data_IF_970639362264
#
_entry.id   IF_970639362264
#
_cell.length_a   1.000
_cell.length_b   1.000
_cell.length_c   1.000
_cell.angle_alpha   90.00
_cell.angle_beta   90.00
_cell.angle_gamma   90.00
#
_symmetry.space_group_name_H-M   'P 1'
#
loop_
_entity.id
_entity.type
_entity.pdbx_description
1 polymer ?
#
# COMPACT_ATOMS: atom_id res chain seq x y z
N UNK A 1 -43.97 -9.14 14.84
CA UNK A 1 -44.33 -9.19 16.12
C UNK A 1 -43.97 -7.37 15.98
N UNK A 2 -44.36 -6.66 16.97
CA UNK A 2 -44.22 -5.17 17.13
C UNK A 2 -42.65 -5.24 17.90
N UNK A 3 -41.28 -4.49 17.35
CA UNK A 3 -40.29 -4.13 18.18
C UNK A 3 -39.76 -3.05 17.25
N UNK A 4 -39.60 -1.60 16.76
CA UNK A 4 -38.99 -0.85 16.29
C UNK A 4 -39.49 1.08 16.26
N UNK A 5 -39.92 0.94 17.34
CA UNK A 5 -41.01 2.17 17.43
C UNK A 5 -40.02 3.06 18.87
N UNK A 6 -38.91 3.02 19.56
CA UNK A 6 -38.42 3.38 20.49
C UNK A 6 -37.04 3.68 20.35
N UNK A 7 -36.52 4.38 19.06
CA UNK A 7 -35.71 4.81 19.31
C UNK A 7 -35.46 6.48 19.39
N UNK A 8 -35.48 7.17 20.71
CA UNK A 8 -35.93 8.38 20.76
C UNK A 8 -34.51 9.10 20.24
N UNK A 9 -34.60 9.71 18.82
CA UNK A 9 -33.30 10.55 18.55
C UNK A 9 -33.01 11.80 19.41
N UNK A 10 -33.41 11.95 20.59
CA UNK A 10 -32.80 13.00 21.39
C UNK A 10 -32.11 12.12 22.29
N UNK A 11 -30.69 12.82 21.85
CA UNK A 11 -29.66 12.88 23.05
C UNK A 11 -29.74 13.36 24.66
N UNK A 12 -29.61 13.02 25.39
CA UNK A 12 -30.07 13.04 26.33
C UNK A 12 -29.40 12.54 26.85
N UNK A 13 -28.67 13.39 28.63
CA UNK A 13 -27.46 12.97 29.21
C UNK A 13 -27.91 11.37 29.98
N UNK A 14 -26.56 10.61 29.82
CA UNK A 14 -26.64 9.28 30.46
C UNK A 14 -27.44 8.67 28.71
N UNK A 15 -27.56 8.90 28.03
CA UNK A 15 -27.96 8.11 26.66
C UNK A 15 -26.82 7.80 25.86
N UNK A 16 -27.03 6.84 25.21
CA UNK A 16 -26.33 6.63 24.15
C UNK A 16 -26.25 7.24 23.01
N UNK A 17 -24.23 7.18 22.50
CA UNK A 17 -23.93 7.94 21.53
C UNK A 17 -23.11 7.43 20.63
N UNK A 18 -22.92 7.25 19.12
CA UNK A 18 -21.98 6.71 18.81
C UNK A 18 -21.20 7.95 17.97
N UNK A 19 -19.43 7.75 17.63
CA UNK A 19 -18.64 7.97 17.22
C UNK A 19 -18.57 7.42 16.05
N UNK A 20 -19.49 7.44 14.69
CA UNK A 20 -19.16 6.21 13.42
C UNK A 20 -18.01 6.66 12.39
N UNK A 21 -16.96 5.48 12.29
CA UNK A 21 -15.66 5.92 11.85
C UNK A 21 -15.98 5.03 10.27
N UNK A 22 -16.47 4.08 10.48
CA UNK A 22 -17.23 3.57 9.48
C UNK A 22 -18.66 3.19 9.07
N UNK A 23 -19.33 2.63 8.20
CA UNK A 23 -20.49 2.49 7.44
C UNK A 23 -20.35 1.91 6.22
N UNK A 24 -21.34 1.77 5.82
CA UNK A 24 -21.73 0.89 4.71
C UNK A 24 -21.87 -0.70 5.20
N UNK A 25 -21.28 -1.43 4.37
CA UNK A 25 -20.74 -3.10 4.31
C UNK A 25 -19.89 -3.25 4.99
N UNK A 26 -18.61 -2.54 5.51
CA UNK A 26 -17.92 -2.36 6.66
C UNK A 26 -18.84 -1.23 7.63
N UNK A 27 -18.62 -1.48 8.91
CA UNK A 27 -18.91 -0.70 10.14
C UNK A 27 -18.46 -0.56 11.06
N UNK A 28 -18.13 0.56 11.37
CA UNK A 28 -17.05 0.44 12.88
C UNK A 28 -17.41 1.84 13.40
N UNK A 29 -17.80 1.49 14.24
CA UNK A 29 -18.17 2.89 15.67
C UNK A 29 -17.45 2.81 16.58
N UNK A 30 -17.33 3.90 17.74
CA UNK A 30 -17.01 3.86 19.67
C UNK A 30 -18.48 4.36 19.67
N UNK A 31 -19.17 3.57 20.65
CA UNK A 31 -20.32 4.17 21.80
C UNK A 31 -20.04 4.14 22.53
N UNK A 32 -20.46 5.66 23.03
CA UNK A 32 -20.52 6.07 24.40
C UNK A 32 -21.15 6.54 25.14
N UNK A 33 -21.37 7.82 25.89
CA UNK A 33 -22.56 8.06 26.38
C UNK A 33 -22.19 9.72 26.44
N UNK A 34 -23.88 10.03 26.18
CA UNK A 34 -23.74 11.99 26.14
C UNK A 34 -23.54 12.12 27.93
N UNK A 35 -22.80 13.05 28.10
CA UNK A 35 -22.31 13.42 29.48
C UNK A 35 -23.67 14.32 29.71
N UNK A 36 -23.55 15.42 28.79
CA UNK A 36 -24.67 16.70 28.71
C UNK A 36 -24.91 16.72 27.52
N UNK A 37 -26.11 17.83 27.28
CA UNK A 37 -26.65 18.53 26.02
C UNK A 37 -26.82 20.24 26.44
N UNK A 38 -26.49 20.97 25.78
CA UNK A 38 -26.31 22.55 25.29
C UNK A 38 -27.09 22.85 24.26
N UNK A 39 -28.66 22.54 24.02
CA UNK A 39 -29.14 23.12 23.06
C UNK A 39 -28.78 22.20 21.71
N UNK A 40 -27.95 22.91 20.57
CA UNK A 40 -27.41 22.10 19.46
C UNK A 40 -25.88 21.07 20.00
N UNK A 41 -25.25 21.79 21.11
CA UNK A 41 -24.01 21.03 21.70
C UNK A 41 -24.22 19.80 22.84
N UNK A 42 -23.32 19.01 22.33
CA UNK A 42 -23.26 17.29 23.00
C UNK A 42 -22.29 17.70 23.54
N UNK A 43 -21.94 17.43 24.80
CA UNK A 43 -20.66 16.56 25.14
C UNK A 43 -20.83 14.69 25.54
N UNK A 44 -19.77 14.39 25.91
CA UNK A 44 -19.85 13.29 25.05
C UNK A 44 -18.97 12.14 25.55
N UNK A 45 -18.70 10.87 26.10
CA UNK A 45 -17.82 9.89 26.63
C UNK A 45 -16.90 10.36 28.08
N UNK A 46 -16.80 11.58 28.34
CA UNK A 46 -16.15 11.85 29.57
C UNK A 46 -14.81 11.64 29.44
N UNK A 47 -14.49 11.01 28.66
CA UNK A 47 -13.06 10.28 28.13
C UNK A 47 -12.72 11.18 26.76
N UNK A 48 -11.63 11.02 26.25
CA UNK A 48 -11.19 10.81 24.96
C UNK A 48 -11.67 9.76 24.23
N UNK A 49 -11.93 10.22 23.06
CA UNK A 49 -12.00 9.05 21.70
C UNK A 49 -11.01 8.95 21.16
N UNK A 50 -10.23 9.61 20.75
CA UNK A 50 -8.60 9.23 19.75
C UNK A 50 -7.78 10.05 20.42
N UNK A 51 -8.08 11.40 21.52
CA UNK A 51 -7.03 12.41 21.93
C UNK A 51 -6.68 13.16 20.82
N UNK A 52 -7.70 13.72 19.56
CA UNK A 52 -6.74 14.15 18.36
C UNK A 52 -6.81 15.35 17.99
N UNK A 53 -7.88 16.80 19.31
CA UNK A 53 -7.78 17.57 19.19
C UNK A 53 -9.13 17.75 18.58
N UNK A 54 -9.45 18.81 17.32
CA UNK A 54 -10.35 18.92 16.12
C UNK A 54 -10.50 17.84 15.32
N UNK A 55 -12.10 16.83 15.69
CA UNK A 55 -11.82 16.00 14.41
C UNK A 55 -13.15 16.40 13.56
N UNK A 56 -13.78 15.85 12.71
CA UNK A 56 -14.62 15.89 11.86
C UNK A 56 -15.81 14.17 11.91
N UNK A 57 -15.94 13.81 12.29
CA UNK A 57 -16.57 12.05 12.79
C UNK A 57 -18.02 12.72 13.02
N UNK A 58 -18.97 11.73 12.19
CA UNK A 58 -20.27 11.57 12.13
C UNK A 58 -20.67 11.14 13.64
N UNK A 59 -21.86 11.63 14.31
CA UNK A 59 -22.25 11.47 15.59
C UNK A 59 -23.66 11.26 15.02
N UNK A 60 -23.97 9.82 15.76
CA UNK A 60 -24.73 9.01 15.66
C UNK A 60 -25.73 8.88 16.76
N UNK A 61 -27.39 8.46 17.07
CA UNK A 61 -27.76 7.66 17.86
C UNK A 61 -27.62 6.42 18.26
N UNK A 62 -27.50 5.73 19.50
CA UNK A 62 -27.25 4.90 19.36
C UNK A 62 -27.99 3.91 20.72
N UNK A 63 -27.92 2.41 20.52
CA UNK A 63 -29.02 1.20 21.16
C UNK A 63 -28.06 0.90 21.79
N UNK A 64 -27.46 0.07 23.28
CA UNK A 64 -26.87 -0.76 23.94
C UNK A 64 -28.03 -1.68 23.47
N UNK A 65 -27.23 -3.01 22.89
CA UNK A 65 -28.35 -3.70 23.40
C UNK A 65 -27.90 -5.16 24.09
N UNK A 66 -26.09 -5.39 24.36
CA UNK A 66 -26.27 -5.78 25.63
C UNK A 66 -24.67 -5.14 25.66
N UNK A 67 -24.29 -5.73 27.40
CA UNK A 67 -22.95 -5.66 27.41
C UNK A 67 -22.04 -6.93 27.64
N UNK A 68 -21.33 -7.05 26.64
CA UNK A 68 -20.28 -8.52 26.91
C UNK A 68 -19.42 -8.26 28.05
N UNK A 69 -19.55 -9.12 29.53
CA UNK A 69 -18.21 -8.74 29.72
C UNK A 69 -17.26 -9.88 29.65
N UNK A 70 -15.83 -9.00 29.84
CA UNK A 70 -14.45 -10.10 29.75
C UNK A 70 -13.67 -9.23 30.49
N UNK A 71 -12.99 -9.85 31.03
CA UNK A 71 -12.14 -10.07 32.20
C UNK A 71 -11.10 -9.02 31.82
N UNK A 72 -10.47 -9.09 30.65
CA UNK A 72 -9.24 -7.96 30.14
C UNK A 72 -9.98 -6.46 30.24
N UNK A 73 -11.67 -6.78 29.44
CA UNK A 73 -12.02 -5.50 29.09
C UNK A 73 -13.56 -5.61 28.62
N UNK A 74 -14.30 -4.88 29.10
CA UNK A 74 -16.06 -5.76 28.49
C UNK A 74 -16.12 -4.35 27.67
N UNK A 75 -17.18 -4.73 26.76
CA UNK A 75 -17.69 -3.86 25.52
C UNK A 75 -18.86 -4.23 25.33
N UNK A 76 -19.47 -3.15 24.52
CA UNK A 76 -21.14 -3.17 24.39
C UNK A 76 -21.08 -3.52 23.14
N UNK A 77 -22.12 -4.44 22.59
CA UNK A 77 -22.78 -4.36 21.64
C UNK A 77 -23.67 -3.64 21.42
N UNK A 78 -24.06 -2.99 20.35
CA UNK A 78 -24.97 -1.51 19.91
C UNK A 78 -25.48 -1.08 18.68
N UNK A 79 -26.33 -1.56 18.63
CA UNK A 79 -27.06 -0.89 16.92
C UNK A 79 -26.84 0.25 17.07
N UNK A 80 -26.29 1.28 15.37
CA UNK A 80 -26.32 2.26 14.76
C UNK A 80 -27.97 2.93 14.47
N UNK A 81 -27.81 4.07 15.15
CA UNK A 81 -29.61 4.58 14.60
C UNK A 81 -28.91 5.53 13.53
N UNK A 82 -29.98 7.21 13.36
CA UNK A 82 -29.61 8.24 12.38
C UNK A 82 -28.39 9.04 12.83
N UNK A 83 -27.30 9.29 11.91
CA UNK A 83 -26.65 10.67 12.12
C UNK A 83 -27.50 11.87 12.33
N UNK A 84 -27.05 12.53 13.74
CA UNK A 84 -27.88 13.33 14.03
C UNK A 84 -26.83 14.53 14.07
N UNK A 85 -25.63 14.70 13.88
CA UNK A 85 -24.67 15.46 13.49
C UNK A 85 -23.01 15.15 13.39
N UNK A 86 -22.20 15.93 14.20
CA UNK A 86 -21.11 15.37 13.80
C UNK A 86 -19.97 15.90 15.50
N UNK A 87 -19.48 14.87 15.87
CA UNK A 87 -18.07 15.51 16.50
C UNK A 87 -16.73 16.11 16.08
N UNK A 88 -16.84 17.33 16.58
CA UNK A 88 -16.03 18.85 16.35
C UNK A 88 -14.96 19.15 17.37
N UNK A 89 -14.59 18.10 18.07
CA UNK A 89 -13.56 18.22 19.46
C UNK A 89 -13.22 16.80 19.60
N UNK A 90 -12.38 16.30 20.19
CA UNK A 90 -11.98 15.06 21.13
C UNK A 90 -10.49 15.80 22.07
N UNK A 91 -10.92 15.59 23.46
CA UNK A 91 -10.39 16.65 24.51
C UNK A 91 -9.90 15.79 24.98
N UNK A 92 -9.14 15.58 26.57
CA UNK A 92 -8.67 15.17 27.71
C UNK A 92 -9.98 14.64 28.26
N UNK A 93 -10.87 15.44 28.47
CA UNK A 93 -11.92 15.05 29.77
C UNK A 93 -13.38 14.51 28.79
N UNK A 94 -13.32 14.46 27.12
CA UNK A 94 -14.49 13.79 26.53
C UNK A 94 -14.41 14.90 25.35
N UNK A 95 -15.74 14.43 24.64
CA UNK A 95 -15.52 14.62 22.67
C UNK A 95 -16.91 16.19 23.05
N UNK A 96 -16.71 16.53 22.00
CA UNK A 96 -17.99 17.90 21.70
C UNK A 96 -18.11 17.32 20.40
N UNK A 97 -19.76 17.52 20.21
CA UNK A 97 -20.36 17.38 19.05
C UNK A 97 -21.41 18.45 18.95
N UNK A 98 -21.85 18.69 17.40
CA UNK A 98 -22.71 19.91 17.40
C UNK A 98 -23.95 18.92 16.18
N UNK A 99 -25.11 18.53 17.00
CA UNK A 99 -26.51 18.44 16.47
C UNK A 99 -26.97 19.58 14.90
N UNK A 100 -27.13 18.81 13.64
CA UNK A 100 -27.33 19.23 12.60
C UNK A 100 -25.64 19.49 11.84
N UNK A 101 -24.72 19.67 12.57
CA UNK A 101 -23.41 19.62 11.43
C UNK A 101 -23.29 18.03 11.23
N UNK A 102 -23.13 18.50 9.52
CA UNK A 102 -22.17 17.34 9.03
C UNK A 102 -20.74 16.97 9.00
N UNK A 103 -20.82 15.88 8.76
CA UNK A 103 -18.85 15.23 8.41
C UNK A 103 -19.37 14.42 7.18
N UNK A 104 -17.66 15.27 6.58
CA UNK A 104 -17.33 13.96 5.30
C UNK A 104 -16.94 13.28 5.57
N UNK A 105 -17.26 11.95 4.46
CA UNK A 105 -16.41 10.96 4.66
C UNK A 105 -16.31 10.18 3.41
N UNK A 106 -15.02 9.64 3.85
CA UNK A 106 -14.71 9.35 2.02
C UNK A 106 -15.23 7.85 1.85
N UNK A 107 -15.74 7.83 -0.06
CA UNK A 107 -15.66 6.40 -0.26
C UNK A 107 -15.27 5.43 -0.36
N UNK A 108 -15.16 4.35 0.05
CA UNK A 108 -14.64 3.39 -0.37
C UNK A 108 -15.12 1.87 -0.79
N UNK A 109 -15.15 1.82 -2.16
CA UNK A 109 -15.79 0.43 -2.66
C UNK A 109 -14.14 -0.31 -3.15
N UNK A 110 -14.89 -1.75 -2.69
CA UNK A 110 -14.03 -3.18 -2.64
C UNK A 110 -15.08 -3.88 -3.35
N UNK A 111 -14.59 -4.61 -4.67
CA UNK A 111 -15.16 -5.06 -6.05
C UNK A 111 -14.02 -6.36 -5.91
N UNK A 112 -14.71 -7.68 -5.40
CA UNK A 112 -14.30 -9.05 -5.52
C UNK A 112 -14.73 -9.88 -6.51
N UNK A 113 -13.94 -9.99 -7.45
CA UNK A 113 -14.43 -11.40 -8.16
C UNK A 113 -13.72 -12.51 -7.75
N UNK A 114 -14.70 -13.19 -7.65
CA UNK A 114 -14.25 -14.55 -6.84
C UNK A 114 -14.40 -15.66 -8.02
N UNK A 115 -14.28 -16.92 -7.60
CA UNK A 115 -14.10 -18.14 -8.28
C UNK A 115 -15.63 -17.96 -8.96
N UNK A 116 -15.76 -18.89 -10.15
CA UNK A 116 -16.67 -18.32 -10.76
C UNK A 116 -17.58 -17.36 -11.98
N UNK A 117 -16.35 -16.24 -11.06
CA UNK A 117 -16.78 -14.95 -12.28
C UNK A 117 -17.89 -14.09 -11.95
N UNK A 118 -18.20 -14.60 -10.67
CA UNK A 118 -19.53 -13.73 -9.52
C UNK A 118 -18.34 -12.47 -9.15
N UNK A 119 -19.37 -11.15 -9.39
CA UNK A 119 -18.45 -10.07 -8.81
C UNK A 119 -19.18 -9.15 -7.72
N UNK A 120 -18.44 -9.58 -6.35
CA UNK A 120 -19.46 -9.02 -5.43
C UNK A 120 -18.81 -7.67 -5.11
N UNK A 121 -19.53 -6.37 -5.09
CA UNK A 121 -18.95 -5.06 -4.36
C UNK A 121 -19.56 -4.54 -3.16
N UNK A 122 -19.06 -4.17 -2.48
CA UNK A 122 -18.87 -3.85 -1.17
C UNK A 122 -18.50 -2.35 -1.78
N UNK A 123 -20.10 -1.36 -0.64
CA UNK A 123 -20.01 0.39 -0.49
C UNK A 123 -20.03 0.37 1.03
N UNK A 124 -18.53 1.27 1.53
CA UNK A 124 -18.48 1.83 2.59
C UNK A 124 -17.96 3.24 2.83
N UNK A 125 -18.54 3.79 3.41
CA UNK A 125 -18.01 5.33 4.08
C UNK A 125 -16.83 5.37 5.11
N UNK A 126 -15.64 5.99 5.09
CA UNK A 126 -15.15 5.97 6.13
C UNK A 126 -14.91 7.47 6.85
N UNK A 127 -14.52 7.78 8.23
CA UNK A 127 -14.84 9.58 8.32
C UNK A 127 -13.03 9.81 8.15
N UNK A 128 -13.06 11.11 7.80
CA UNK A 128 -11.86 11.74 7.82
C UNK A 128 -11.00 12.07 9.03
N UNK A 129 -10.52 11.01 9.16
CA UNK A 129 -9.74 10.74 10.73
C UNK A 129 -8.43 9.98 9.67
N UNK A 130 -7.06 11.16 9.60
CA UNK A 130 -5.93 10.72 8.69
C UNK A 130 -4.99 9.26 9.46
N UNK A 131 -4.95 9.36 10.72
CA UNK A 131 -4.41 8.60 11.64
C UNK A 131 -4.81 6.84 11.37
N UNK A 132 -6.49 7.19 11.12
CA UNK A 132 -7.14 6.15 10.96
C UNK A 132 -7.24 5.30 10.16
N UNK A 133 -7.31 6.28 8.93
CA UNK A 133 -7.91 6.34 7.48
C UNK A 133 -7.22 4.81 6.94
N UNK A 134 -5.77 4.60 7.08
CA UNK A 134 -5.32 3.44 6.56
C UNK A 134 -5.86 2.02 7.04
N UNK A 135 -5.72 1.85 8.46
CA UNK A 135 -6.63 0.64 9.23
C UNK A 135 -7.84 0.28 8.47
N UNK A 136 -8.93 1.82 8.72
CA UNK A 136 -10.37 1.72 7.89
C UNK A 136 -10.01 1.24 7.12
N UNK A 137 -9.54 1.50 5.77
CA UNK A 137 -9.10 1.01 4.61
C UNK A 137 -9.02 -0.45 4.65
N UNK A 138 -7.84 -1.16 5.51
CA UNK A 138 -7.44 -1.96 4.90
C UNK A 138 -8.49 -2.79 5.60
N UNK A 139 -9.25 -2.66 6.54
CA UNK A 139 -10.14 -3.71 7.20
C UNK A 139 -11.26 -3.65 6.25
N UNK A 140 -11.72 -2.72 5.70
CA UNK A 140 -13.10 -2.94 4.44
C UNK A 140 -12.48 -3.72 3.62
N UNK A 141 -11.33 -3.42 3.42
CA UNK A 141 -10.94 -4.81 2.01
C UNK A 141 -10.76 -5.95 2.62
N UNK A 142 -10.34 -6.52 4.25
CA UNK A 142 -10.30 -7.57 4.62
C UNK A 142 -11.84 -8.34 4.83
N UNK A 143 -12.65 -7.74 5.24
CA UNK A 143 -14.30 -7.68 6.02
C UNK A 143 -14.71 -8.34 4.14
N UNK A 144 -14.41 -7.11 3.40
CA UNK A 144 -15.16 -7.70 1.70
C UNK A 144 -14.39 -9.09 1.59
N UNK A 145 -13.58 -9.53 1.71
CA UNK A 145 -12.51 -10.48 1.68
C UNK A 145 -13.12 -11.60 2.29
N UNK A 146 -13.53 -11.51 3.69
CA UNK A 146 -14.33 -12.55 4.14
C UNK A 146 -15.24 -12.89 4.27
N UNK A 147 -16.19 -12.08 3.71
CA UNK A 147 -17.88 -11.99 2.84
C UNK A 147 -17.83 -12.64 2.14
N UNK A 148 -17.04 -12.08 1.22
CA UNK A 148 -17.11 -12.64 -0.25
C UNK A 148 -16.48 -14.51 -0.28
N UNK A 149 -15.53 -14.75 0.63
CA UNK A 149 -14.84 -15.86 0.65
C UNK A 149 -15.94 -16.73 0.72
N UNK A 150 -14.96 -18.17 -0.53
CA UNK A 150 -16.01 -19.18 -0.58
C UNK A 150 -14.72 -20.41 -0.35
N UNK A 151 -13.51 -20.20 -0.13
CA UNK A 151 -12.21 -20.65 0.18
C UNK A 151 -11.54 -20.66 0.84
N UNK A 152 -11.33 -21.60 2.21
CA UNK A 152 -10.46 -21.65 3.26
C UNK A 152 -8.96 -21.97 2.40
N UNK A 153 -8.11 -21.70 2.96
CA UNK A 153 -6.53 -22.32 2.51
C UNK A 153 -5.71 -21.49 1.13
N UNK A 154 -4.78 -21.89 0.94
CA UNK A 154 -3.70 -21.35 -0.11
C UNK A 154 -4.75 -21.12 -1.40
N UNK A 155 -4.67 -19.50 -1.55
CA UNK A 155 -5.04 -19.08 -2.89
C UNK A 155 -3.90 -18.17 -3.51
N UNK A 156 -4.40 -17.54 -4.84
CA UNK A 156 -3.58 -16.26 -5.35
C UNK A 156 -4.90 -15.34 -5.86
N UNK A 157 -4.26 -14.32 -5.24
CA UNK A 157 -5.38 -12.88 -4.96
C UNK A 157 -4.41 -12.16 -5.49
N UNK A 158 -4.83 -11.55 -7.54
CA UNK A 158 -4.35 -10.09 -8.11
C UNK A 158 -4.94 -9.05 -7.29
N UNK A 159 -4.58 -8.33 -6.89
CA UNK A 159 -5.07 -6.57 -6.32
C UNK A 159 -4.75 -6.07 -7.04
N UNK A 160 -5.45 -4.51 -6.89
CA UNK A 160 -5.47 -2.78 -8.11
C UNK A 160 -5.82 -2.44 -6.95
N UNK A 161 -5.30 -1.13 -6.47
CA UNK A 161 -5.74 0.02 -5.16
C UNK A 161 -5.88 1.18 -6.25
N UNK A 162 -6.94 1.86 -6.25
CA UNK A 162 -6.87 3.56 -6.67
C UNK A 162 -7.17 4.16 -5.55
N UNK A 163 -6.56 5.26 -5.61
CA UNK A 163 -6.40 6.06 -4.50
C UNK A 163 -6.65 7.79 -5.08
N UNK A 164 -8.08 8.16 -5.14
CA UNK A 164 -7.40 9.63 -5.46
C UNK A 164 -7.46 10.16 -4.28
N UNK A 165 -6.50 11.32 -4.44
CA UNK A 165 -6.21 12.06 -3.69
C UNK A 165 -6.62 13.22 -3.32
N UNK A 166 -6.61 14.29 -2.87
CA UNK A 166 -7.30 16.06 -2.59
C UNK A 166 -6.45 16.39 -3.13
N UNK A 167 -5.89 17.18 -4.31
CA UNK A 167 -4.76 18.15 -4.97
C UNK A 167 -3.90 17.36 -5.94
N UNK A 168 -3.85 15.69 -5.38
CA UNK A 168 -2.67 15.14 -6.10
C UNK A 168 -3.33 13.99 -7.23
N UNK A 169 -4.70 14.41 -7.77
CA UNK A 169 -5.24 13.04 -8.96
C UNK A 169 -5.09 11.70 -8.56
N UNK A 170 -4.86 10.88 -9.13
CA UNK A 170 -5.14 9.11 -8.92
C UNK A 170 -3.94 8.72 -8.57
N UNK A 171 -3.42 7.72 -7.44
CA UNK A 171 -2.65 7.18 -7.26
C UNK A 171 -3.09 5.35 -7.89
N UNK A 172 -2.33 4.39 -8.91
CA UNK A 172 -2.76 2.95 -9.18
C UNK A 172 -1.39 2.26 -8.83
N UNK A 173 -2.03 1.16 -8.15
CA UNK A 173 -0.77 0.40 -7.56
C UNK A 173 -1.36 -0.93 -7.98
N UNK A 174 -0.50 -1.82 -8.44
CA UNK A 174 -0.83 -3.35 -8.85
C UNK A 174 -0.22 -4.25 -8.27
N UNK A 175 -0.60 -5.43 -7.55
CA UNK A 175 0.08 -5.97 -6.54
C UNK A 175 -0.54 -7.83 -7.12
N UNK A 176 0.41 -8.44 -6.94
CA UNK A 176 -0.02 -10.09 -6.54
C UNK A 176 0.25 -10.95 -5.28
N UNK A 177 -0.64 -11.69 -5.04
CA UNK A 177 0.07 -12.45 -3.25
C UNK A 177 -0.46 -13.83 -3.67
N UNK A 178 0.04 -14.57 -2.94
CA UNK A 178 0.24 -16.41 -3.23
C UNK A 178 0.17 -16.96 -2.03
N UNK A 179 -0.47 -18.20 -1.54
CA UNK A 179 -0.18 -18.71 -0.50
C UNK A 179 -1.40 -18.78 0.70
N UNK A 180 -1.56 -19.41 2.05
CA UNK A 180 -2.24 -19.32 2.80
C UNK A 180 -3.01 -17.90 3.35
N UNK A 181 -2.52 -16.74 3.44
CA UNK A 181 -1.67 -15.52 4.32
C UNK A 181 -2.73 -14.47 2.99
N UNK A 182 -2.53 -14.85 1.34
CA UNK A 182 -2.88 -13.77 0.67
C UNK A 182 -3.93 -12.73 0.85
N UNK A 183 -5.35 -12.92 1.43
CA UNK A 183 -6.21 -12.57 1.90
C UNK A 183 -5.47 -11.25 2.57
N UNK A 184 -5.20 -11.54 4.11
CA UNK A 184 -4.82 -11.00 5.03
C UNK A 184 -3.66 -10.01 4.24
N UNK A 185 -2.62 -10.67 3.40
CA UNK A 185 -1.25 -9.68 3.00
C UNK A 185 -1.93 -8.53 1.97
N UNK A 186 -2.90 -8.81 0.89
CA UNK A 186 -4.02 -8.00 0.45
C UNK A 186 -4.29 -6.93 0.76
N UNK A 187 -5.03 -7.11 2.40
CA UNK A 187 -5.62 -6.09 3.62
C UNK A 187 -4.17 -5.06 3.74
N UNK A 188 -3.39 -5.31 4.21
CA UNK A 188 -1.86 -5.53 4.78
C UNK A 188 -0.99 -4.72 3.98
N UNK A 189 -1.12 -4.45 2.92
CA UNK A 189 -0.77 -4.26 1.51
C UNK A 189 -1.41 -2.54 1.82
N UNK A 190 -2.85 -2.96 1.49
CA UNK A 190 -3.50 -1.71 1.22
C UNK A 190 -3.14 -0.42 2.49
N UNK A 191 -3.24 -1.48 3.82
CA UNK A 191 -3.08 -0.38 4.95
C UNK A 191 -1.52 0.01 4.43
N UNK A 192 -0.27 -0.57 3.86
CA UNK A 192 0.81 0.37 4.39
C UNK A 192 1.02 1.10 2.96
N UNK A 193 0.30 0.91 2.17
CA UNK A 193 0.41 2.22 1.05
C UNK A 193 -0.65 3.31 1.29
N UNK A 194 -1.82 3.37 1.92
CA UNK A 194 -2.48 4.48 2.09
C UNK A 194 -1.73 4.69 3.67
N UNK A 195 -1.18 3.68 4.89
CA UNK A 195 -0.74 4.61 5.62
C UNK A 195 0.78 5.35 5.25
N UNK A 196 1.51 5.11 3.88
CA UNK A 196 2.91 5.61 3.52
C UNK A 196 2.32 7.25 3.10
N UNK A 197 0.96 7.01 2.17
CA UNK A 197 0.47 8.32 2.21
C UNK A 197 -0.35 9.42 3.34
N UNK A 198 -0.86 9.11 4.49
CA UNK A 198 -1.48 9.58 5.58
C UNK A 198 -0.50 10.14 6.45
N UNK A 199 0.37 9.05 6.60
CA UNK A 199 1.52 9.79 7.48
C UNK A 199 3.07 9.96 7.15
N UNK A 200 2.82 10.57 6.28
CA UNK A 200 3.93 11.58 5.13
C UNK A 200 4.44 12.43 6.37
N UNK A 201 5.93 12.89 5.87
CA UNK A 201 6.15 14.19 6.92
C UNK A 201 5.75 15.70 6.38
N UNK A 202 5.24 15.41 4.60
CA UNK A 202 5.58 16.72 3.61
C UNK A 202 4.06 18.02 3.91
N UNK A 203 3.30 16.34 3.60
CA UNK A 203 2.26 17.43 3.77
C UNK A 203 0.82 16.74 4.16
N UNK A 204 -0.74 17.44 4.71
CA UNK A 204 -1.79 16.51 4.89
C UNK A 204 -2.18 16.22 4.11
N UNK A 205 -2.49 14.32 3.67
CA UNK A 205 -2.95 14.34 2.76
C UNK A 205 -4.17 13.51 3.17
N UNK A 206 -5.53 13.59 2.27
CA UNK A 206 -6.70 13.58 2.48
C UNK A 206 -7.03 12.68 1.10
N UNK A 207 -8.05 11.20 1.17
CA UNK A 207 -8.75 10.85 0.46
C UNK A 207 -10.21 11.13 -0.35
N UNK A 208 -10.05 11.43 -1.51
CA UNK A 208 -10.89 11.77 -1.88
C UNK A 208 -12.20 10.70 -2.40
N UNK A 209 -11.24 9.17 -2.81
CA UNK A 209 -11.94 8.17 -2.93
C UNK A 209 -11.03 7.25 -2.39
N UNK A 210 -11.33 6.14 -2.42
CA UNK A 210 -10.74 4.67 -2.34
C UNK A 210 -11.63 3.63 -3.25
N UNK A 211 -11.03 3.30 -4.21
CA UNK A 211 -11.73 1.42 -5.02
C UNK A 211 -10.33 0.57 -4.68
N UNK A 212 -10.58 -0.28 -4.50
CA UNK A 212 -10.00 -1.76 -4.32
C UNK A 212 -10.84 -3.02 -5.09
N UNK A 213 -10.23 -3.12 -6.22
CA UNK A 213 -10.17 -4.20 -7.07
C UNK A 213 -9.67 -5.59 -6.66
N UNK A 214 -9.92 -6.79 -6.52
CA UNK A 214 -9.68 -7.69 -6.05
C UNK A 214 -10.44 -8.85 -7.16
N UNK A 215 -9.29 -9.74 -7.74
CA UNK A 215 -8.76 -11.14 -7.99
C UNK A 215 -9.01 -12.33 -7.68
N UNK A 216 -9.81 -13.32 -7.11
CA UNK A 216 -9.58 -14.33 -6.09
C UNK A 216 -9.34 -15.51 -7.55
N UNK A 217 -8.58 -16.25 -6.73
CA UNK A 217 -8.03 -17.64 -7.58
C UNK A 217 -8.02 -18.53 -6.83
N UNK A 218 -8.81 -20.04 -6.74
CA UNK A 218 -8.66 -20.66 -5.52
C UNK A 218 -7.49 -21.97 -5.32
N UNK A 219 -6.42 -21.35 -5.90
CA UNK A 219 -5.33 -21.95 -6.03
C UNK A 219 -4.10 -21.25 -6.18
N UNK A 220 -2.93 -21.17 -5.38
CA UNK A 220 -1.42 -20.24 -6.12
C UNK A 220 -1.53 -20.49 -7.11
N UNK A 221 -0.59 -19.54 -7.96
CA UNK A 221 -0.40 -19.21 -9.46
C UNK A 221 1.00 -19.26 -9.48
N UNK A 222 1.66 -18.54 -8.06
CA UNK A 222 2.96 -18.11 -8.24
C UNK A 222 4.18 -19.08 -8.75
N UNK A 223 4.68 -18.93 -10.06
CA UNK A 223 6.08 -19.55 -10.05
C UNK A 223 7.39 -19.45 -9.31
N UNK A 224 8.27 -20.22 -8.83
CA UNK A 224 9.50 -19.71 -8.09
C UNK A 224 10.23 -19.43 -9.43
N UNK A 225 11.17 -18.23 -9.16
CA UNK A 225 12.14 -18.31 -10.43
C UNK A 225 13.47 -18.69 -9.70
N UNK A 226 13.72 -20.49 -10.02
CA UNK A 226 15.23 -21.39 -9.52
C UNK A 226 16.77 -20.78 -9.64
N UNK A 227 16.55 -20.76 -11.40
CA UNK A 227 17.60 -20.07 -11.71
C UNK A 227 17.97 -19.19 -12.76
N UNK A 228 18.78 -18.52 -13.30
CA UNK A 228 18.79 -17.57 -14.59
C UNK A 228 20.18 -17.29 -14.77
N UNK A 229 19.92 -17.65 -16.15
CA UNK A 229 21.08 -17.94 -17.03
C UNK A 229 21.39 -16.77 -18.13
N UNK A 230 22.37 -15.88 -18.77
CA UNK A 230 22.87 -15.31 -19.87
C UNK A 230 23.45 -16.80 -21.12
N UNK A 231 23.00 -16.08 -22.22
CA UNK A 231 23.86 -17.37 -22.92
C UNK A 231 25.16 -16.93 -23.11
N UNK A 232 25.91 -15.95 -23.09
CA UNK A 232 27.29 -15.34 -22.88
C UNK A 232 27.65 -14.73 -20.84
N UNK A 233 28.78 -14.55 -20.99
CA UNK A 233 29.50 -13.95 -20.04
C UNK A 233 29.91 -13.14 -20.18
N UNK A 234 30.95 -12.77 -21.17
CA UNK A 234 30.98 -11.32 -21.87
C UNK A 234 31.00 -11.36 -22.77
N UNK A 235 30.22 -9.72 -22.76
CA UNK A 235 29.82 -8.82 -23.64
C UNK A 235 30.27 -7.62 -23.87
N UNK A 236 29.68 -6.99 -24.71
CA UNK A 236 30.23 -5.52 -25.40
C UNK A 236 29.17 -4.56 -25.12
N UNK A 237 28.75 -3.48 -25.42
CA UNK A 237 27.98 -2.89 -24.97
C UNK A 237 27.44 -2.58 -26.49
N UNK A 238 25.78 -2.32 -26.31
CA UNK A 238 24.96 -2.80 -27.17
C UNK A 238 24.70 -4.25 -28.06
N UNK A 239 25.20 -5.26 -27.14
CA UNK A 239 25.08 -6.38 -27.52
C UNK A 239 23.49 -6.87 -27.42
N UNK A 240 23.07 -7.31 -27.78
CA UNK A 240 21.68 -8.65 -27.36
C UNK A 240 22.41 -10.17 -26.74
N UNK A 241 21.89 -9.94 -25.72
CA UNK A 241 22.03 -10.97 -24.48
C UNK A 241 20.66 -12.07 -24.73
N UNK A 242 20.74 -12.91 -24.82
CA UNK A 242 19.84 -13.99 -24.29
C UNK A 242 20.09 -14.45 -23.16
N UNK A 243 18.33 -14.33 -22.41
CA UNK A 243 18.60 -14.80 -21.17
C UNK A 243 17.51 -15.54 -20.68
N UNK A 244 17.63 -17.30 -20.25
CA UNK A 244 17.24 -17.98 -19.92
C UNK A 244 16.44 -18.13 -18.22
N UNK A 245 15.54 -18.26 -17.80
CA UNK A 245 14.92 -18.74 -16.86
C UNK A 245 14.44 -19.75 -16.25
N UNK A 246 14.71 -20.64 -15.45
CA UNK A 246 14.08 -21.40 -15.09
C UNK A 246 13.22 -21.55 -13.84
N UNK A 247 11.90 -22.14 -14.16
CA UNK A 247 11.20 -21.16 -13.32
C UNK A 247 10.13 -22.80 -12.80
N UNK A 248 9.95 -22.98 -11.43
CA UNK A 248 8.91 -24.16 -10.87
C UNK A 248 6.93 -23.10 -10.87
N UNK A 249 6.58 -24.12 -11.20
CA UNK A 249 4.92 -23.71 -10.93
C UNK A 249 4.49 -24.30 -9.53
N UNK A 250 3.95 -23.80 -8.81
CA UNK A 250 2.97 -24.09 -7.74
C UNK A 250 2.24 -25.72 -7.68
N UNK A 251 2.94 -26.67 -6.76
CA UNK A 251 3.24 -28.28 -7.51
C UNK A 251 2.91 -28.65 -8.55
N UNK A 252 3.81 -28.03 -9.85
CA UNK A 252 3.58 -28.38 -10.66
C UNK A 252 4.95 -28.56 -11.43
N UNK A 253 5.28 -28.23 -13.02
CA UNK A 253 6.13 -28.85 -13.76
C UNK A 253 7.04 -27.61 -13.44
N UNK A 254 8.55 -28.07 -14.20
CA UNK A 254 9.76 -27.06 -14.45
C UNK A 254 9.51 -26.96 -15.80
N UNK A 255 9.19 -25.15 -15.91
CA UNK A 255 9.25 -24.87 -17.08
C UNK A 255 10.48 -23.22 -17.68
N UNK A 256 10.49 -23.40 -18.59
CA UNK A 256 11.63 -22.49 -18.92
C UNK A 256 11.52 -21.25 -19.61
N UNK A 257 11.40 -19.98 -19.82
CA UNK A 257 11.07 -19.06 -20.08
C UNK A 257 12.28 -18.12 -20.57
N UNK A 258 12.21 -17.58 -22.10
CA UNK A 258 13.20 -16.62 -22.59
C UNK A 258 13.15 -15.48 -22.23
N UNK A 259 14.24 -14.80 -22.65
CA UNK A 259 14.02 -13.16 -22.73
C UNK A 259 15.31 -12.60 -23.35
N UNK A 260 14.81 -11.78 -24.57
CA UNK A 260 16.27 -10.95 -24.94
C UNK A 260 16.33 -9.56 -24.18
N UNK A 261 17.64 -9.20 -24.20
CA UNK A 261 18.29 -8.11 -23.67
C UNK A 261 19.11 -7.13 -24.63
N UNK A 262 19.12 -5.99 -24.76
CA UNK A 262 19.54 -5.06 -25.86
C UNK A 262 20.26 -4.27 -24.42
N UNK A 263 21.97 -4.41 -24.56
CA UNK A 263 22.63 -3.87 -23.41
C UNK A 263 23.02 -2.18 -24.32
N UNK A 264 23.19 -1.26 -22.85
CA UNK A 264 23.14 0.09 -23.27
C UNK A 264 24.43 0.10 -24.23
N UNK A 265 24.72 1.27 -24.80
CA UNK A 265 25.78 1.38 -25.79
C UNK A 265 27.22 1.83 -24.82
N UNK A 266 26.68 3.05 -24.06
CA UNK A 266 27.49 3.36 -23.19
C UNK A 266 27.87 2.61 -21.94
N UNK A 267 28.21 1.71 -21.53
CA UNK A 267 28.29 0.33 -20.60
C UNK A 267 30.04 0.45 -20.43
N UNK A 268 30.40 1.05 -19.38
CA UNK A 268 31.67 1.05 -18.89
C UNK A 268 32.68 -0.88 -19.18
N UNK A 269 33.32 -0.76 -19.44
CA UNK A 269 34.05 -1.84 -19.18
C UNK A 269 34.29 -2.82 -17.62
N UNK A 270 34.21 -3.64 -17.91
CA UNK A 270 34.08 -4.63 -16.25
C UNK A 270 32.91 -5.33 -15.54
N UNK A 271 33.19 -5.48 -14.49
CA UNK A 271 31.58 -6.39 -13.82
C UNK A 271 30.69 -5.22 -14.17
N UNK A 272 29.20 -5.98 -14.80
CA UNK A 272 28.18 -5.92 -15.10
C UNK A 272 27.55 -6.84 -14.35
N UNK A 273 26.30 -6.48 -13.54
CA UNK A 273 25.13 -7.61 -13.41
C UNK A 273 23.85 -7.32 -13.78
N UNK A 274 23.35 -8.59 -13.95
CA UNK A 274 21.85 -7.98 -14.04
C UNK A 274 21.16 -8.99 -12.67
N UNK A 275 20.04 -8.55 -12.07
CA UNK A 275 18.94 -9.20 -11.31
C UNK A 275 17.95 -8.90 -12.03
N UNK A 276 17.41 -10.14 -12.24
CA UNK A 276 16.45 -10.84 -12.67
C UNK A 276 15.18 -10.92 -11.74
N UNK A 277 13.95 -10.98 -11.92
CA UNK A 277 12.87 -11.23 -10.89
C UNK A 277 11.53 -10.76 -11.25
N UNK A 278 10.80 -11.24 -10.42
CA UNK A 278 9.58 -10.44 -10.18
C UNK A 278 9.93 -9.19 -9.70
N UNK A 279 8.90 -8.26 -9.86
CA UNK A 279 8.63 -6.56 -9.72
C UNK A 279 8.85 -6.32 -8.47
N UNK A 280 8.36 -7.02 -7.51
CA UNK A 280 8.38 -6.78 -6.20
C UNK A 280 9.80 -6.88 -5.00
N UNK A 281 10.29 -8.14 -5.89
CA UNK A 281 11.85 -8.29 -5.25
C UNK A 281 12.49 -7.64 -5.64
N UNK A 282 12.30 -6.88 -7.63
CA UNK A 282 13.58 -6.08 -7.85
C UNK A 282 13.55 -4.74 -7.12
N UNK A 283 12.56 -4.36 -6.59
CA UNK A 283 12.26 -3.23 -5.71
C UNK A 283 13.10 -2.92 -4.84
N UNK A 284 12.46 -4.11 -3.77
CA UNK A 284 13.39 -4.31 -2.94
C UNK A 284 14.87 -3.79 -2.88
N UNK A 285 15.36 -5.09 -4.02
CA UNK A 285 17.03 -4.70 -4.38
C UNK A 285 17.49 -3.56 -4.29
N UNK A 286 16.47 -2.66 -5.64
CA UNK A 286 17.00 -0.93 -6.19
C UNK A 286 16.93 -0.62 -4.32
N UNK A 287 15.82 -0.77 -3.99
CA UNK A 287 15.69 0.11 -2.71
C UNK A 287 17.35 0.25 -1.36
N UNK A 288 17.55 -1.40 -1.63
CA UNK A 288 18.76 -1.75 -0.96
C UNK A 288 19.92 -1.60 -1.35
N UNK A 289 20.23 -1.34 -2.71
CA UNK A 289 21.59 -0.59 -3.10
C UNK A 289 21.27 0.43 -3.43
N UNK A 290 20.02 1.31 -3.96
CA UNK A 290 20.56 2.94 -3.82
C UNK A 290 18.95 3.39 -3.46
N UNK A 291 19.03 3.42 -2.26
CA UNK A 291 18.02 4.41 -1.26
C UNK A 291 17.78 5.47 -1.86
N UNK A 292 16.64 6.04 -2.37
CA UNK A 292 16.62 7.17 -2.41
C UNK A 292 15.21 7.85 -1.27
N UNK A 293 15.32 7.77 -0.20
CA UNK A 293 14.09 8.43 0.54
C UNK A 293 14.05 9.51 -0.45
N UNK A 294 12.72 9.69 -0.67
CA UNK A 294 12.06 11.14 -0.68
C UNK A 294 12.26 12.49 0.05
N UNK A 295 12.19 13.26 -0.71
CA UNK A 295 12.52 15.00 -0.01
C UNK A 295 11.21 15.69 0.23
N UNK A 296 10.29 15.11 -1.16
CA UNK A 296 9.03 15.77 -1.20
C UNK A 296 7.53 14.54 -1.24
N UNK A 297 6.54 15.14 -1.24
CA UNK A 297 5.45 14.51 -1.00
C UNK A 297 4.98 13.87 -2.69
N UNK A 298 5.19 14.75 -4.08
CA UNK A 298 5.58 14.34 -4.95
C UNK A 298 6.12 13.46 -5.64
N UNK A 299 7.55 13.49 -5.14
CA UNK A 299 8.51 12.38 -4.81
C UNK A 299 8.28 10.98 -4.28
N UNK A 300 7.56 11.09 -2.96
CA UNK A 300 6.85 10.03 -2.47
C UNK A 300 5.50 9.23 -2.92
N UNK A 301 5.10 10.09 -4.41
CA UNK A 301 3.64 9.61 -5.08
C UNK A 301 4.54 9.09 -5.93
N UNK A 302 5.84 9.42 -6.99
CA UNK A 302 6.38 8.53 -7.99
C UNK A 302 6.80 7.76 -7.64
N UNK A 303 7.47 7.90 -6.29
CA UNK A 303 7.73 6.07 -5.81
C UNK A 303 6.73 5.38 -5.73
N UNK A 304 5.62 5.45 -4.73
CA UNK A 304 4.74 4.45 -4.81
C UNK A 304 3.97 4.09 -6.71
N UNK A 305 4.06 5.12 -7.55
CA UNK A 305 3.66 4.96 -9.01
C UNK A 305 4.83 3.89 -9.77
N UNK A 306 6.08 4.32 -9.30
CA UNK A 306 7.24 3.36 -9.64
C UNK A 306 7.31 1.85 -9.03
N UNK A 307 6.30 1.55 -8.22
CA UNK A 307 6.61 0.03 -7.67
C UNK A 307 5.84 -1.00 -8.48
N UNK A 308 6.34 -2.30 -9.11
CA UNK A 308 6.47 -3.24 -9.67
C UNK A 308 5.06 -4.44 -8.93
N UNK A 309 4.32 -4.44 -9.87
CA UNK A 309 3.82 -6.10 -9.36
C UNK A 309 5.03 -7.22 -9.38
N UNK A 310 4.12 -8.38 -8.97
CA UNK A 310 4.93 -9.61 -9.13
C UNK A 310 4.25 -10.22 -10.15
N UNK A 311 3.85 -9.60 -11.10
CA UNK A 311 3.14 -10.10 -12.62
C UNK A 311 3.75 -9.08 -13.21
N UNK A 312 5.19 -8.66 -13.44
CA UNK A 312 5.72 -8.20 -13.82
C UNK A 312 7.41 -8.75 -13.66
N UNK A 313 8.01 -9.23 -14.70
CA UNK A 313 9.67 -9.81 -15.42
C UNK A 313 10.07 -8.42 -14.90
N UNK A 314 11.13 -8.19 -14.05
CA UNK A 314 11.93 -6.85 -14.47
C UNK A 314 13.67 -7.42 -14.37
N UNK A 315 13.91 -6.76 -15.19
CA UNK A 315 15.77 -7.09 -15.25
C UNK A 315 16.14 -5.43 -14.91
N UNK A 316 17.22 -5.91 -14.05
CA UNK A 316 17.47 -4.42 -13.36
C UNK A 316 19.52 -4.80 -13.91
N UNK A 317 19.56 -3.90 -14.77
CA UNK A 317 21.12 -3.81 -14.83
C UNK A 317 22.55 -2.91 -14.08
N UNK A 318 22.70 -3.29 -13.22
CA UNK A 318 23.78 -2.51 -12.71
C UNK A 318 25.17 -2.96 -13.01
N UNK A 319 26.04 -1.93 -12.85
CA UNK A 319 27.59 -1.73 -12.85
C UNK A 319 28.09 -1.24 -11.24
N UNK A 320 28.57 -1.49 -10.81
CA UNK A 320 29.64 -0.41 -9.31
C UNK A 320 30.35 0.97 -10.45
N UNK A 321 29.46 1.61 -10.02
CA UNK A 321 29.80 3.14 -10.18
C UNK A 321 29.89 3.82 -8.92
N UNK A 322 30.74 4.91 -8.45
CA UNK A 322 30.58 6.12 -7.20
C UNK A 322 29.51 6.96 -7.65
N UNK A 323 28.21 7.14 -7.36
CA UNK A 323 27.25 8.05 -6.99
C UNK A 323 27.23 8.43 -5.32
N UNK A 324 25.74 9.52 -5.76
CA UNK A 324 25.07 10.42 -4.54
C UNK A 324 23.60 10.20 -4.61
N UNK A 325 23.30 10.01 -3.60
CA UNK A 325 21.53 10.22 -3.53
C UNK A 325 21.55 11.27 -2.79
N UNK A 326 20.86 12.92 -3.40
CA UNK A 326 20.37 13.28 -2.48
C UNK A 326 18.84 14.26 -2.69
N UNK A 327 18.47 14.37 -1.15
CA UNK A 327 17.07 15.03 -1.55
C UNK A 327 16.10 14.17 -2.49
N UNK A 328 15.82 13.32 -2.33
CA UNK A 328 15.57 12.31 -3.19
C UNK A 328 15.97 11.97 -4.83
N UNK A 329 16.97 12.57 -5.48
CA UNK A 329 17.37 12.30 -6.53
C UNK A 329 19.04 11.35 -6.60
N UNK A 330 18.75 10.55 -7.21
CA UNK A 330 20.41 9.73 -7.75
C UNK A 330 20.77 10.86 -8.92
N UNK A 331 22.29 10.85 -8.38
CA UNK A 331 23.50 11.25 -9.41
C UNK A 331 23.87 10.40 -9.48
N UNK A 332 23.90 10.05 -10.40
CA UNK A 332 25.35 8.65 -11.35
C UNK A 332 26.21 9.22 -11.68
N UNK A 333 27.54 8.34 -11.07
CA UNK A 333 28.84 8.87 -11.93
C UNK A 333 29.29 9.89 -11.58
N UNK A 334 29.27 10.88 -10.47
CA UNK A 334 29.73 12.08 -9.83
C UNK A 334 30.95 12.10 -9.72
N UNK A 335 31.79 13.24 -10.69
CA UNK A 335 33.16 13.33 -10.14
C UNK A 335 33.91 13.18 -8.93
N UNK A 336 34.71 12.90 -8.52
CA UNK A 336 35.41 13.25 -7.40
C UNK A 336 35.63 14.32 -6.58
N UNK A 337 35.53 15.33 -7.12
CA UNK A 337 35.94 16.64 -6.92
C UNK A 337 34.31 17.00 -6.46
N UNK A 338 33.16 16.74 -7.01
CA UNK A 338 31.33 17.20 -6.68
C UNK A 338 31.38 16.00 -4.98
N UNK A 339 31.86 14.85 -5.36
CA UNK A 339 31.76 14.29 -4.18
C UNK A 339 32.44 14.62 -2.67
N UNK A 340 33.57 15.40 -2.63
CA UNK A 340 34.14 15.65 -1.69
C UNK A 340 33.49 16.51 -1.52
N UNK A 341 32.79 17.73 -2.13
CA UNK A 341 32.09 19.06 -1.44
C UNK A 341 31.04 18.63 -0.93
N UNK A 342 30.28 17.59 -1.19
CA UNK A 342 29.25 16.75 -0.21
C UNK A 342 29.43 15.99 0.47
N UNK A 343 30.80 15.22 0.83
CA UNK A 343 31.23 14.38 2.07
C UNK A 343 31.38 15.27 2.96
N UNK A 344 31.83 16.66 2.55
CA UNK A 344 32.20 18.02 3.61
C UNK A 344 30.91 18.64 3.98
N UNK A 345 29.83 18.74 3.25
CA UNK A 345 28.67 19.31 3.92
C UNK A 345 27.59 18.65 5.17
N UNK A 346 28.08 17.57 5.56
CA UNK A 346 28.20 17.26 7.02
C UNK A 346 26.99 16.01 6.65
N UNK A 347 26.89 15.17 7.73
CA UNK A 347 26.44 13.52 7.61
C UNK A 347 24.75 14.08 7.08
N UNK A 348 24.13 13.11 6.45
CA UNK A 348 22.80 13.07 6.54
C UNK A 348 22.28 14.28 4.65
N UNK A 349 23.25 15.01 3.99
CA UNK A 349 22.98 15.66 3.12
C UNK A 349 23.22 14.68 1.88
N UNK A 350 23.65 13.70 1.66
CA UNK A 350 24.07 12.47 0.80
C UNK A 350 24.47 11.40 1.47
N UNK A 351 23.85 10.29 0.49
CA UNK A 351 24.01 8.99 0.75
C UNK A 351 24.77 8.69 -0.60
N UNK A 352 25.76 7.88 -0.33
CA UNK A 352 26.89 7.41 -1.24
C UNK A 352 26.58 6.30 -1.84
N UNK A 353 26.56 6.28 -2.89
CA UNK A 353 26.07 5.03 -3.45
C UNK A 353 27.40 4.17 -4.65
N UNK A 354 27.40 2.97 -4.53
CA UNK A 354 28.35 2.10 -4.78
C UNK A 354 27.82 1.58 -6.37
N UNK A 355 26.81 1.40 -6.58
CA UNK A 355 25.77 0.97 -7.57
C UNK A 355 25.12 2.02 -8.36
N UNK A 356 25.29 1.92 -9.55
CA UNK A 356 24.28 2.60 -10.84
C UNK A 356 23.27 1.59 -11.53
N UNK A 357 22.18 1.86 -11.49
CA UNK A 357 21.82 1.67 -12.31
C UNK A 357 21.59 1.75 -13.81
N UNK A 358 21.99 1.37 -14.27
CA UNK A 358 22.55 1.21 -16.56
C UNK A 358 21.30 1.37 -16.86
N UNK A 359 20.05 0.41 -16.56
CA UNK A 359 19.35 0.04 -17.59
C UNK A 359 18.33 -0.84 -16.74
N UNK A 360 17.22 -0.56 -17.49
CA UNK A 360 15.86 -1.38 -17.09
C UNK A 360 14.78 -1.78 -17.67
N UNK A 361 14.35 -3.64 -17.75
CA UNK A 361 13.52 -4.03 -19.03
C UNK A 361 12.81 -4.65 -18.06
N UNK A 362 11.40 -4.74 -18.42
CA UNK A 362 10.27 -5.34 -17.76
C UNK A 362 9.35 -5.71 -19.17
N UNK A 363 8.47 -6.79 -18.48
CA UNK A 363 7.46 -7.44 -19.16
C UNK A 363 6.75 -8.02 -18.37
N UNK A 364 5.53 -7.74 -18.85
CA UNK A 364 4.15 -8.54 -17.94
C UNK A 364 4.04 -10.12 -18.04
N UNK A 365 3.35 -10.67 -17.12
CA UNK A 365 3.83 -11.98 -17.22
C UNK A 365 2.49 -12.83 -17.02
N UNK A 366 1.91 -13.82 -17.58
CA UNK A 366 0.63 -14.42 -17.30
C UNK A 366 0.20 -14.68 -15.93
N UNK A 367 1.18 -15.30 -15.32
CA UNK A 367 1.00 -16.18 -13.65
C UNK A 367 2.55 -14.65 -12.93
N UNK A 368 1.78 -15.02 -11.77
CA UNK A 368 2.89 -14.17 -11.07
C UNK A 368 3.85 -14.76 -10.96
N UNK A 369 5.59 -14.30 -10.60
CA UNK A 369 6.25 -14.93 -10.06
C UNK A 369 7.11 -14.47 -8.79
N UNK A 370 7.55 -15.29 -8.32
CA UNK A 370 8.51 -14.86 -7.25
C UNK A 370 9.83 -15.16 -6.75
N UNK A 371 10.61 -14.28 -6.39
CA UNK A 371 11.92 -14.13 -6.13
C UNK A 371 12.75 -13.36 -7.23
N UNK A 372 14.17 -13.43 -6.87
CA UNK A 372 15.24 -12.65 -7.86
C UNK A 372 16.71 -13.38 -7.86
N UNK A 373 17.33 -13.63 -9.27
CA UNK A 373 18.57 -14.36 -8.86
C UNK A 373 19.61 -13.15 -9.98
N UNK A 374 20.62 -12.87 -9.22
CA UNK A 374 21.85 -12.06 -10.05
C UNK A 374 22.83 -13.16 -10.83
N UNK A 375 22.13 -12.08 -12.04
CA UNK A 375 23.66 -13.06 -13.41
C UNK A 375 24.73 -11.67 -13.29
N UNK A 376 26.27 -12.05 -13.10
CA UNK A 376 27.39 -11.63 -13.65
C UNK A 376 27.85 -11.84 -15.13
N UNK A 377 27.85 -10.35 -15.16
CA UNK A 377 28.37 -10.74 -16.58
C UNK A 377 29.92 -9.62 -16.40
N UNK A 378 30.75 -9.72 -18.03
CA UNK A 378 32.29 -8.98 -18.02
C UNK A 378 31.39 -8.58 -19.26
N UNK A 379 31.68 -7.00 -19.13
CA UNK A 379 31.81 -5.97 -19.87
C UNK A 379 33.34 -5.76 -20.82
N UNK A 380 32.91 -5.87 -21.77
CA UNK A 380 34.32 -5.49 -22.63
C UNK A 380 34.36 -4.43 -24.21
N UNK A 381 35.01 -3.62 -24.22
CA UNK A 381 35.13 -2.84 -25.67
C UNK A 381 35.80 -3.50 -26.58
N UNK A 382 35.26 -3.23 -27.31
CA UNK A 382 35.93 -3.97 -28.84
C UNK A 382 37.01 -2.69 -29.35
N UNK A 383 38.43 -3.23 -29.27
CA UNK A 383 39.73 -2.45 -28.96
C UNK A 383 39.44 -1.88 -30.65
N UNK A 384 39.78 -0.34 -30.58
CA UNK A 384 40.43 -0.11 -31.76
C UNK A 384 41.36 -0.94 -32.44
N UNK A 385 41.51 -1.71 -33.25
CA UNK A 385 42.33 -2.19 -34.22
C UNK A 385 43.45 -0.69 -34.10
N UNK A 386 45.00 -1.38 -34.02
CA UNK A 386 45.85 -0.41 -34.34
C UNK A 386 45.32 0.23 -36.09
N UNK A 387 45.38 1.49 -35.43
CA UNK A 387 45.53 2.54 -37.37
C UNK A 387 46.48 2.17 -38.30
#
# INVERSE_FOLDING_TARGET
GRGAEGASGDLVPGGAVAAVLAEGDFQMSAVGTVTDRYGDQVLAFGHPFLGLGPIRVPMAAAEVVTVLSNSYSSFKISNLGKTLGAFEQDRKVGIQGRIGQTAEMTPVTVRIAGVGNQLHTYHSRIADVPLYAPMLIGSSVLSGLESASYTAGAQSVDLEIRLRLRGHGELKVRQSFDGDSAGVDVAGYVLAIAGYLTQNSFEKVSFEEVSVDVTQSPQPRAATLTAARADRAVVYPGDRVGLSLDLVAWRGERFRRSMELTLPVDLPAGRYSLIVGDGSSIDAARLAMAPAPPATFAQALDFLRSLHSRRELVVLGVHGDAGLSVAGEILPRLPASVRSLWSAAGAGAAIPLRVTVAQEHREEVDVPVDGAIRIDLEVRHRGKGPA
#
